data_IF_718041159670
#
_entry.id   IF_718041159670
#
_cell.length_a   1.000
_cell.length_b   1.000
_cell.length_c   1.000
_cell.angle_alpha   90.00
_cell.angle_beta   90.00
_cell.angle_gamma   90.00
#
_symmetry.space_group_name_H-M   'P 1'
#
loop_
_entity.id
_entity.type
_entity.pdbx_description
1 polymer ?
#
# COMPACT_ATOMS: atom_id res chain seq x y z
N UNK A 1 11.53 -9.06 -5.96
CA UNK A 1 11.26 -9.80 -7.54
C UNK A 1 10.65 -8.58 -8.23
N UNK A 2 10.83 -8.93 -9.48
CA UNK A 2 10.15 -7.86 -11.07
C UNK A 2 8.78 -8.13 -10.63
N UNK A 3 7.76 -7.30 -10.20
CA UNK A 3 6.45 -7.25 -10.49
C UNK A 3 6.13 -7.48 -11.74
N UNK A 4 5.60 -8.28 -11.92
CA UNK A 4 4.69 -9.17 -13.02
C UNK A 4 3.13 -8.56 -13.36
N UNK A 5 2.73 -8.65 -11.79
CA UNK A 5 1.10 -8.41 -12.06
C UNK A 5 1.13 -6.97 -10.74
N UNK A 6 0.18 -6.29 -11.70
CA UNK A 6 0.15 -4.77 -10.38
C UNK A 6 -1.25 -4.68 -10.60
N UNK A 7 -2.22 -5.08 -9.10
CA UNK A 7 -3.35 -4.45 -9.26
C UNK A 7 -3.80 -3.16 -8.57
N UNK A 8 -4.78 -2.64 -9.72
CA UNK A 8 -4.83 -0.98 -9.11
C UNK A 8 -6.52 -1.18 -8.80
N UNK A 9 -6.97 -0.48 -7.82
CA UNK A 9 -8.13 -0.89 -6.91
C UNK A 9 -8.63 0.78 -7.23
N UNK A 10 -9.83 0.88 -7.73
CA UNK A 10 -10.61 1.70 -7.89
C UNK A 10 -11.89 2.39 -7.25
N UNK A 11 -12.39 3.88 -7.25
CA UNK A 11 -13.73 3.29 -7.19
C UNK A 11 -14.61 3.48 -8.55
N UNK A 12 -15.89 3.99 -8.77
CA UNK A 12 -16.59 4.41 -9.71
C UNK A 12 -16.59 5.42 -10.67
N UNK A 13 -16.14 6.72 -10.43
CA UNK A 13 -15.52 7.60 -10.55
C UNK A 13 -13.69 8.28 -10.07
N UNK A 14 -13.57 9.49 -10.84
CA UNK A 14 -12.40 9.81 -10.88
C UNK A 14 -10.91 9.60 -11.07
N UNK A 15 -11.02 8.12 -11.70
CA UNK A 15 -10.04 7.06 -11.35
C UNK A 15 -9.20 7.17 -12.48
N UNK A 16 -9.33 8.15 -13.51
CA UNK A 16 -8.61 7.89 -15.15
C UNK A 16 -6.94 8.01 -14.87
N UNK A 17 -6.79 9.14 -14.02
CA UNK A 17 -5.54 9.71 -13.51
C UNK A 17 -4.44 8.74 -13.21
N UNK A 18 -5.31 8.26 -12.22
CA UNK A 18 -4.57 6.56 -11.39
C UNK A 18 -4.62 5.75 -12.59
N UNK A 19 -4.97 5.58 -13.35
CA UNK A 19 -5.59 4.21 -14.04
C UNK A 19 -4.30 4.17 -15.28
N UNK A 20 -4.27 5.65 -16.10
CA UNK A 20 -2.96 5.96 -16.68
C UNK A 20 -1.65 5.70 -15.66
N UNK A 21 -1.21 6.70 -14.42
CA UNK A 21 -0.40 6.27 -13.68
C UNK A 21 0.35 4.77 -13.45
N UNK A 22 -0.71 4.00 -13.21
CA UNK A 22 -0.71 2.27 -13.49
C UNK A 22 -0.32 1.88 -14.15
N UNK A 23 -0.65 2.35 -15.77
CA UNK A 23 -0.72 1.68 -17.07
C UNK A 23 0.89 1.99 -17.30
N UNK A 24 0.99 3.11 -17.01
CA UNK A 24 3.22 3.53 -16.98
C UNK A 24 3.77 2.98 -16.12
N UNK A 25 3.38 2.54 -14.90
CA UNK A 25 4.39 2.25 -13.80
C UNK A 25 4.17 0.61 -15.03
N UNK A 26 3.30 -0.08 -15.22
CA UNK A 26 3.66 -1.61 -15.53
C UNK A 26 4.36 -1.38 -17.14
N UNK A 27 4.20 -0.57 -17.98
CA UNK A 27 4.73 -0.14 -18.73
C UNK A 27 6.47 -0.30 -18.71
N UNK A 28 7.08 0.22 -17.86
CA UNK A 28 8.31 0.34 -17.41
C UNK A 28 8.81 -0.55 -16.89
N UNK A 29 8.33 -1.86 -16.63
CA UNK A 29 8.99 -3.02 -16.13
C UNK A 29 8.09 -4.40 -16.78
N UNK A 30 7.55 -4.12 -17.81
CA UNK A 30 6.23 -5.00 -18.80
C UNK A 30 5.78 -5.94 -17.66
N UNK A 31 4.79 -5.61 -16.63
CA UNK A 31 3.99 -6.22 -15.62
C UNK A 31 2.62 -5.66 -16.61
N UNK A 32 1.87 -6.43 -16.25
CA UNK A 32 0.39 -6.25 -16.80
C UNK A 32 -0.22 -5.83 -15.65
N UNK A 33 -1.51 -4.68 -15.90
CA UNK A 33 -2.48 -3.96 -15.03
C UNK A 33 -3.77 -4.79 -14.90
N UNK A 34 -3.90 -5.62 -14.00
CA UNK A 34 -5.15 -6.04 -13.61
C UNK A 34 -5.73 -4.44 -13.02
N UNK A 35 -7.25 -4.27 -13.31
CA UNK A 35 -7.91 -3.18 -12.87
C UNK A 35 -9.29 -3.86 -12.07
N UNK A 36 -9.34 -3.22 -10.81
CA UNK A 36 -10.76 -3.57 -10.19
C UNK A 36 -11.28 -2.16 -9.55
N UNK A 37 -12.05 -2.26 -11.04
CA UNK A 37 -13.31 -1.13 -10.57
C UNK A 37 -14.08 -1.95 -9.38
N UNK A 38 -14.27 -1.07 -8.07
CA UNK A 38 -15.68 -1.55 -7.02
C UNK A 38 -16.37 -0.71 -6.92
N UNK A 39 -17.54 -0.84 -6.80
CA UNK A 39 -18.85 0.25 -6.27
C UNK A 39 -19.41 -0.48 -5.24
N UNK A 40 -19.41 0.20 -3.77
CA UNK A 40 -19.86 -0.36 -2.07
C UNK A 40 -21.19 -0.31 -2.19
N UNK A 41 -22.00 -1.62 -1.74
CA UNK A 41 -23.20 -1.71 -2.13
C UNK A 41 -23.80 -0.89 -1.02
N UNK A 42 -24.64 0.00 -1.20
CA UNK A 42 -25.57 0.70 -0.21
C UNK A 42 -26.51 -0.41 0.29
N UNK A 43 -26.63 -0.54 1.92
CA UNK A 43 -27.03 -1.49 2.97
C UNK A 43 -28.45 -1.10 3.01
N UNK A 44 -29.08 -2.27 2.72
CA UNK A 44 -30.71 -2.66 2.39
C UNK A 44 -31.21 -1.63 4.24
N UNK A 45 -32.42 -1.38 4.02
CA UNK A 45 -32.66 -0.16 5.33
C UNK A 45 -33.20 -1.69 6.34
N UNK A 46 -32.43 -1.18 7.84
CA UNK A 46 -32.53 -2.53 9.25
C UNK A 46 -34.17 -2.03 9.70
N UNK A 47 -35.09 -2.69 9.20
CA UNK A 47 -36.08 -2.68 10.10
C UNK A 47 -37.37 -3.62 9.25
N UNK A 48 -37.08 -3.77 8.26
CA UNK A 48 -38.40 -4.28 7.33
C UNK A 48 -38.56 -5.43 6.39
N UNK A 49 -37.67 -6.59 6.94
CA UNK A 49 -37.30 -7.80 5.57
C UNK A 49 -38.86 -7.66 4.60
N UNK A 50 -39.67 -7.52 5.07
CA UNK A 50 -41.01 -7.94 3.85
C UNK A 50 -40.51 -6.52 2.72
N UNK A 51 -39.96 -5.55 2.45
CA UNK A 51 -39.50 -4.91 1.62
C UNK A 51 -38.07 -4.31 1.26
N UNK A 52 -37.53 -5.27 0.77
CA UNK A 52 -36.76 -4.72 -0.36
C UNK A 52 -37.75 -3.36 -1.10
N UNK A 53 -37.32 -2.29 -0.95
CA UNK A 53 -37.94 -0.89 -1.32
C UNK A 53 -37.85 -1.00 -2.69
N UNK A 54 -38.47 -0.06 -3.38
CA UNK A 54 -38.69 -0.38 -4.98
C UNK A 54 -37.54 1.33 -5.00
N UNK A 55 -37.60 1.81 -3.89
CA UNK A 55 -36.16 2.73 -4.07
C UNK A 55 -35.04 1.98 -3.76
N UNK A 56 -34.60 1.23 -2.81
CA UNK A 56 -33.51 0.54 -2.48
C UNK A 56 -33.12 -0.50 -3.80
N UNK A 57 -34.29 -1.63 -4.79
CA UNK A 57 -34.36 -1.78 -6.07
C UNK A 57 -33.30 -1.27 -6.86
N UNK A 58 -34.16 0.36 -6.79
CA UNK A 58 -33.07 1.28 -8.42
C UNK A 58 -31.93 1.98 -7.66
N UNK A 59 -31.87 2.08 -6.67
CA UNK A 59 -30.31 2.16 -6.41
C UNK A 59 -29.23 1.31 -6.52
N UNK A 60 -29.36 -0.12 -5.83
CA UNK A 60 -28.90 -1.11 -6.71
C UNK A 60 -28.64 -1.29 -7.89
N UNK A 61 -29.88 -1.13 -8.99
CA UNK A 61 -29.46 -0.80 -10.33
C UNK A 61 -29.03 0.45 -10.87
N UNK A 62 -28.90 1.52 -10.18
CA UNK A 62 -28.31 1.88 -10.31
C UNK A 62 -26.46 2.19 -10.21
N UNK A 63 -26.54 1.68 -9.00
CA UNK A 63 -25.23 1.09 -8.35
C UNK A 63 -24.39 0.09 -9.43
N UNK A 64 -25.16 -0.63 -10.19
CA UNK A 64 -24.85 -1.80 -11.10
C UNK A 64 -24.34 -1.26 -12.70
N UNK A 65 -25.45 -0.30 -13.23
CA UNK A 65 -24.84 0.68 -14.14
C UNK A 65 -23.67 1.41 -13.96
N UNK A 66 -23.54 2.46 -12.68
CA UNK A 66 -21.98 2.69 -12.57
C UNK A 66 -20.79 2.41 -12.58
N UNK A 67 -21.03 0.73 -12.39
CA UNK A 67 -20.05 -0.10 -12.05
C UNK A 67 -19.48 -0.53 -13.46
N UNK A 68 -20.49 -0.76 -14.65
CA UNK A 68 -20.75 -1.18 -15.66
C UNK A 68 -20.25 0.00 -16.70
N UNK A 69 -19.99 1.17 -16.15
CA UNK A 69 -19.68 2.36 -16.88
C UNK A 69 -18.15 2.35 -16.62
N UNK A 70 -17.80 2.35 -15.10
CA UNK A 70 -16.63 2.34 -15.06
C UNK A 70 -15.61 1.50 -16.02
N UNK A 71 -16.41 0.28 -15.40
CA UNK A 71 -15.83 -0.62 -16.80
C UNK A 71 -15.22 -0.72 -17.90
N UNK A 72 -16.34 -0.31 -18.79
CA UNK A 72 -16.00 0.14 -19.94
C UNK A 72 -15.27 1.29 -20.52
N UNK A 73 -15.60 2.47 -19.70
CA UNK A 73 -14.11 3.71 -19.16
C UNK A 73 -12.94 3.05 -18.95
N UNK A 74 -12.94 2.31 -18.38
CA UNK A 74 -11.56 1.79 -18.15
C UNK A 74 -10.61 0.88 -18.91
N UNK A 75 -11.62 -0.03 -19.85
CA UNK A 75 -10.88 -0.52 -20.84
C UNK A 75 -10.79 0.46 -22.27
N UNK A 76 -11.55 1.53 -22.33
CA UNK A 76 -11.48 2.48 -23.37
C UNK A 76 -10.09 3.12 -23.30
N UNK A 77 -9.92 3.49 -21.99
CA UNK A 77 -8.68 4.10 -21.96
C UNK A 77 -7.47 3.51 -21.73
N UNK A 78 -7.49 1.98 -21.20
CA UNK A 78 -6.26 1.11 -21.45
C UNK A 78 -6.52 0.71 -23.03
N UNK A 79 -7.05 0.87 -23.59
CA UNK A 79 -7.08 0.07 -25.14
C UNK A 79 -5.88 0.80 -25.85
N UNK A 80 -5.87 2.10 -25.71
CA UNK A 80 -4.85 3.12 -26.00
C UNK A 80 -3.42 3.42 -25.57
N UNK A 81 -3.25 2.51 -24.55
CA UNK A 81 -1.73 2.23 -23.82
C UNK A 81 -0.87 1.22 -24.23
N UNK A 82 -1.27 0.52 -25.05
CA UNK A 82 -0.78 -0.76 -25.41
C UNK A 82 -0.15 -1.70 -23.90
N UNK A 83 -0.61 -1.59 -22.94
CA UNK A 83 -0.33 -2.12 -21.98
C UNK A 83 -0.99 -3.18 -21.54
N UNK A 84 -0.48 -4.65 -21.56
CA UNK A 84 -0.73 -6.07 -21.02
C UNK A 84 -2.12 -5.76 -19.79
N UNK A 85 -3.46 -6.28 -20.06
CA UNK A 85 -4.33 -5.65 -19.21
C UNK A 85 -5.58 -6.52 -18.61
N UNK A 86 -6.31 -6.71 -17.42
CA UNK A 86 -7.74 -6.48 -17.26
C UNK A 86 -8.50 -6.06 -16.52
N UNK A 87 -9.29 -6.10 -16.61
CA UNK A 87 -10.49 -5.41 -15.78
C UNK A 87 -11.53 -5.93 -15.26
N UNK A 88 -11.88 -6.38 -14.05
CA UNK A 88 -13.15 -7.04 -13.98
C UNK A 88 -13.75 -5.82 -12.73
N UNK A 89 -15.34 -5.43 -12.82
CA UNK A 89 -16.00 -4.84 -12.18
C UNK A 89 -16.65 -5.84 -10.65
N UNK A 90 -16.57 -5.09 -9.41
CA UNK A 90 -17.36 -6.02 -8.63
C UNK A 90 -18.23 -4.82 -7.93
N UNK A 91 -19.53 -5.38 -7.61
CA UNK A 91 -20.22 -4.89 -6.83
C UNK A 91 -20.24 -5.41 -5.14
N UNK A 92 -19.12 -4.55 -3.88
CA UNK A 92 -18.74 -5.41 -3.18
C UNK A 92 -20.06 -5.09 -2.03
N UNK A 93 -20.94 -6.08 -1.51
CA UNK A 93 -21.19 -5.80 -0.04
C UNK A 93 -20.40 -5.24 0.88
N UNK A 94 -20.63 -4.65 1.58
CA UNK A 94 -19.69 -3.70 2.83
C UNK A 94 -19.04 -4.63 3.95
N UNK A 95 -20.03 -5.60 3.99
CA UNK A 95 -19.15 -6.81 4.97
C UNK A 95 -17.97 -7.84 4.28
N UNK A 96 -18.20 -7.60 2.80
CA UNK A 96 -17.21 -8.36 2.34
C UNK A 96 -15.71 -8.00 1.67
N UNK A 97 -16.19 -6.48 1.41
CA UNK A 97 -15.31 -5.79 0.54
C UNK A 97 -13.58 -5.98 0.70
N UNK A 98 -13.34 -6.25 2.50
CA UNK A 98 -11.68 -6.41 1.86
C UNK A 98 -11.36 -7.96 1.31
N UNK A 99 -12.68 -8.71 2.11
CA UNK A 99 -11.83 -9.98 1.28
C UNK A 99 -12.10 -9.86 -0.63
N UNK A 100 -13.25 -9.71 -0.64
CA UNK A 100 -13.03 -9.43 -2.65
C UNK A 100 -12.15 -8.95 -3.16
N UNK A 101 -11.57 -8.17 -2.15
CA UNK A 101 -10.27 -7.52 -3.12
C UNK A 101 -9.05 -8.33 -2.08
N UNK A 102 -9.31 -8.66 -1.37
CA UNK A 102 -7.57 -9.57 -1.20
C UNK A 102 -7.90 -10.91 -1.69
N UNK A 103 -9.09 -11.57 -2.38
CA UNK A 103 -9.58 -12.10 -3.49
C UNK A 103 -8.55 -12.13 -4.85
N UNK A 104 -8.21 -11.02 -5.08
CA UNK A 104 -8.16 -10.33 -6.55
C UNK A 104 -6.57 -9.86 -6.23
N UNK A 105 -6.01 -9.39 -5.24
CA UNK A 105 -5.16 -9.57 -4.53
C UNK A 105 -4.23 -10.39 -4.11
N UNK A 106 -4.60 -11.72 -3.91
CA UNK A 106 -3.68 -12.82 -3.62
C UNK A 106 -2.65 -12.85 -5.62
N UNK A 107 -3.67 -13.03 -6.57
CA UNK A 107 -2.79 -13.04 -7.91
C UNK A 107 -2.29 -11.83 -8.34
N UNK A 108 -1.70 -10.76 -7.76
CA UNK A 108 -0.81 -9.77 -8.22
C UNK A 108 0.33 -10.33 -6.89
N UNK A 109 1.13 -9.15 -7.61
CA UNK A 109 2.69 -9.23 -7.09
C UNK A 109 2.36 -7.86 -6.02
N UNK A 110 2.10 -6.54 -6.60
CA UNK A 110 1.53 -5.31 -6.34
C UNK A 110 0.51 -4.93 -5.61
N UNK A 111 -0.25 -4.05 -5.03
CA UNK A 111 -1.05 -3.28 -5.24
C UNK A 111 -0.97 -1.98 -5.03
N UNK A 112 -1.36 -1.14 -5.66
CA UNK A 112 -1.50 0.97 -5.75
C UNK A 112 -2.38 1.36 -5.37
N UNK A 113 -2.18 2.04 -4.49
CA UNK A 113 -3.07 3.14 -4.38
C UNK A 113 -2.73 4.75 -4.59
N UNK A 114 -3.48 5.29 -5.75
CA UNK A 114 -3.73 6.56 -6.14
C UNK A 114 -4.57 7.40 -5.42
N UNK A 115 -4.39 8.70 -6.30
CA UNK A 115 -5.09 9.93 -5.86
C UNK A 115 -6.41 10.06 -5.68
N UNK A 116 -7.62 8.92 -6.45
CA UNK A 116 -8.87 8.69 -6.54
C UNK A 116 -9.42 8.47 -5.23
N UNK A 117 -8.43 7.68 -4.58
CA UNK A 117 -9.59 6.69 -3.05
C UNK A 117 -8.68 7.74 -1.62
N UNK A 118 -8.52 9.01 -2.73
CA UNK A 118 -7.90 10.04 -1.25
C UNK A 118 -9.04 10.48 -0.48
N UNK A 119 -10.21 10.35 -1.20
CA UNK A 119 -11.32 11.11 -0.78
C UNK A 119 -12.98 9.79 0.16
N UNK A 120 -12.46 8.54 -0.51
CA UNK A 120 -13.05 7.50 -0.42
C UNK A 120 -12.82 6.83 1.05
N UNK A 121 -12.53 7.40 2.41
CA UNK A 121 -11.70 6.36 3.42
C UNK A 121 -12.38 5.02 3.36
N UNK A 122 -13.60 4.75 3.29
CA UNK A 122 -14.17 3.22 3.24
C UNK A 122 -13.38 2.24 2.46
N UNK A 123 -13.38 2.52 0.91
CA UNK A 123 -12.64 1.92 -0.30
C UNK A 123 -11.27 1.83 -0.08
N UNK A 124 -10.72 3.15 0.56
CA UNK A 124 -9.25 2.67 0.96
C UNK A 124 -8.73 2.18 1.97
N UNK A 125 -9.67 1.84 3.45
CA UNK A 125 -9.38 1.43 4.24
C UNK A 125 -9.75 -0.23 4.07
N UNK A 126 -10.39 -0.59 2.80
CA UNK A 126 -10.74 -2.08 2.42
C UNK A 126 -9.93 -2.11 1.20
N UNK A 127 -9.24 -1.14 0.98
CA UNK A 127 -8.01 -1.72 -0.03
C UNK A 127 -6.67 -2.41 0.79
N UNK A 128 -6.56 -1.41 1.78
CA UNK A 128 -5.24 -1.77 2.49
C UNK A 128 -5.24 -3.06 3.04
N UNK A 129 -6.56 -3.12 3.96
CA UNK A 129 -6.76 -4.39 4.88
C UNK A 129 -6.96 -5.56 3.92
N UNK A 130 -8.11 -5.48 3.17
CA UNK A 130 -7.99 -6.72 2.00
C UNK A 130 -6.40 -7.08 1.63
N UNK A 131 -5.63 -6.52 0.92
CA UNK A 131 -4.39 -6.74 0.17
C UNK A 131 -3.57 -7.04 1.39
N UNK A 132 -3.39 -6.27 2.25
CA UNK A 132 -2.15 -7.03 3.42
C UNK A 132 -2.65 -8.06 3.99
N UNK A 133 -4.14 -8.40 4.65
CA UNK A 133 -4.44 -9.23 5.56
C UNK A 133 -5.26 -10.60 4.91
N UNK A 134 -5.79 -10.41 3.69
CA UNK A 134 -6.53 -11.27 2.98
C UNK A 134 -5.58 -11.78 1.79
N UNK A 135 -4.55 -11.37 1.15
CA UNK A 135 -3.50 -11.81 0.25
C UNK A 135 -2.40 -11.57 0.72
N UNK A 136 -1.79 -10.78 1.98
CA UNK A 136 -0.67 -10.57 2.07
C UNK A 136 0.57 -10.17 1.21
N UNK A 137 -0.20 -9.29 0.39
CA UNK A 137 0.69 -8.48 -0.62
C UNK A 137 1.04 -7.33 -0.30
N UNK A 138 2.45 -6.78 -1.13
CA UNK A 138 2.60 -5.37 -0.93
C UNK A 138 1.39 -4.47 -1.04
N UNK A 139 1.42 -3.10 -0.68
CA UNK A 139 0.45 -1.68 -0.82
C UNK A 139 1.24 -0.90 -1.48
N UNK A 140 1.77 -0.18 -2.81
CA UNK A 140 1.96 0.60 -2.96
C UNK A 140 0.88 2.14 -2.78
N UNK A 141 1.30 3.13 -1.63
CA UNK A 141 0.30 3.98 -1.55
C UNK A 141 1.48 5.48 -2.31
N UNK A 142 0.63 6.26 -3.37
CA UNK A 142 1.18 7.65 -3.16
C UNK A 142 -0.27 8.50 -3.05
N UNK A 143 0.58 9.93 -2.80
CA UNK A 143 -0.27 10.90 -2.88
C UNK A 143 -0.79 11.62 -4.28
N UNK A 144 0.36 11.24 -5.11
CA UNK A 144 -0.09 11.09 -6.84
C UNK A 144 0.49 9.94 -7.12
N UNK A 145 -0.07 9.02 -7.94
CA UNK A 145 0.49 7.90 -8.72
C UNK A 145 1.31 8.00 -9.89
N UNK A 146 1.89 9.22 -10.18
CA UNK A 146 2.22 9.59 -11.65
C UNK A 146 4.02 9.54 -10.76
N UNK A 147 3.96 9.77 -9.34
CA UNK A 147 5.12 9.83 -9.06
C UNK A 147 5.76 8.52 -8.23
N UNK A 148 4.85 7.15 -8.47
CA UNK A 148 5.65 6.49 -7.82
C UNK A 148 6.68 5.90 -8.87
N UNK A 149 7.18 4.78 -8.19
CA UNK A 149 8.30 4.22 -9.55
C UNK A 149 8.52 2.93 -8.68
N UNK A 150 8.87 1.78 -9.47
CA UNK A 150 9.46 0.52 -8.97
C UNK A 150 11.14 0.63 -8.97
N UNK A 151 11.62 1.19 -9.43
CA UNK A 151 12.90 1.61 -9.76
C UNK A 151 13.64 2.85 -9.30
N UNK A 152 12.64 3.17 -7.50
CA UNK A 152 13.65 4.03 -6.53
C UNK A 152 15.40 4.03 -6.70
N UNK A 153 15.54 5.59 -6.82
CA UNK A 153 17.01 5.67 -6.70
C UNK A 153 17.52 5.90 -5.32
N UNK A 154 16.71 6.57 -4.13
CA UNK A 154 17.13 6.81 -2.92
C UNK A 154 15.69 5.85 -2.24
N UNK A 155 16.05 4.91 -1.52
CA UNK A 155 15.15 4.67 -0.71
C UNK A 155 14.90 4.63 0.99
N UNK A 156 14.06 5.34 1.39
CA UNK A 156 14.41 4.98 3.20
C UNK A 156 13.86 3.53 3.75
N UNK A 157 14.10 2.79 4.35
CA UNK A 157 13.78 1.65 5.33
C UNK A 157 13.29 2.09 6.44
N UNK A 158 12.41 2.22 6.70
CA UNK A 158 11.48 2.44 8.50
C UNK A 158 11.91 0.93 9.03
N UNK A 159 12.78 0.78 9.88
CA UNK A 159 12.75 -0.02 10.65
C UNK A 159 12.77 -0.34 12.51
N UNK A 160 12.48 -1.08 12.96
CA UNK A 160 11.89 -1.37 14.23
C UNK A 160 12.29 -2.76 14.79
N UNK A 161 12.92 -3.46 14.38
CA UNK A 161 13.11 -5.02 14.07
C UNK A 161 11.92 -5.46 14.20
N UNK A 162 10.67 -5.40 13.61
CA UNK A 162 9.73 -5.94 14.35
C UNK A 162 9.52 -7.68 12.53
N UNK A 163 8.87 -7.91 12.82
CA UNK A 163 8.86 -9.21 11.74
C UNK A 163 8.20 -8.67 10.11
N UNK A 164 7.43 -7.81 10.84
CA UNK A 164 6.07 -6.93 9.89
C UNK A 164 7.58 -5.97 9.08
N UNK A 165 8.72 -5.63 9.62
CA UNK A 165 9.80 -4.23 8.76
C UNK A 165 10.69 -5.56 8.09
N UNK A 166 10.87 -6.57 8.95
CA UNK A 166 11.94 -8.19 8.25
C UNK A 166 11.29 -8.24 6.55
N UNK A 167 9.99 -8.72 6.85
CA UNK A 167 9.08 -8.83 5.71
C UNK A 167 9.35 -7.80 4.54
N UNK A 168 9.02 -6.31 4.86
CA UNK A 168 9.07 -5.29 3.92
C UNK A 168 10.37 -5.37 3.49
N UNK A 169 11.53 -5.40 4.21
CA UNK A 169 12.96 -5.63 3.90
C UNK A 169 12.78 -6.52 2.53
N UNK A 170 12.42 -7.89 3.09
CA UNK A 170 12.77 -8.63 1.96
C UNK A 170 12.03 -8.35 0.63
N UNK A 171 10.67 -8.05 1.11
CA UNK A 171 9.89 -8.02 -0.17
C UNK A 171 10.41 -7.02 -1.38
N UNK A 172 11.34 -5.43 -0.97
CA UNK A 172 11.63 -4.81 -1.46
C UNK A 172 13.17 -4.33 -1.90
N UNK A 173 13.42 -6.40 -2.05
CA UNK A 173 14.87 -6.27 -1.47
C UNK A 173 15.28 -6.06 -3.35
N UNK A 174 14.64 -6.60 -4.34
CA UNK A 174 14.94 -6.19 -5.51
C UNK A 174 15.07 -4.88 -6.25
N UNK A 175 13.85 -3.94 -5.17
CA UNK A 175 14.09 -2.11 -5.65
C UNK A 175 15.60 -1.90 -5.01
N UNK A 176 15.51 -2.34 -3.30
CA UNK A 176 16.79 -1.82 -2.80
C UNK A 176 18.03 -2.26 -3.71
N UNK A 177 18.07 -3.32 -4.13
CA UNK A 177 19.34 -3.91 -4.52
C UNK A 177 19.65 -3.07 -5.95
N UNK A 178 18.38 -2.56 -6.68
CA UNK A 178 19.12 -1.47 -7.93
C UNK A 178 19.12 0.09 -7.60
N UNK A 179 18.89 0.35 -6.11
CA UNK A 179 18.69 1.79 -6.17
C UNK A 179 19.97 1.88 -5.74
N UNK A 180 20.66 3.54 -5.96
CA UNK A 180 21.53 4.21 -5.43
C UNK A 180 22.16 4.30 -3.98
N UNK A 181 21.27 4.46 -3.63
CA UNK A 181 21.28 4.47 -1.83
C UNK A 181 19.84 3.58 -1.11
N UNK A 182 20.36 3.11 -0.27
CA UNK A 182 19.13 2.61 1.08
C UNK A 182 19.42 3.49 2.76
N UNK A 183 18.67 3.69 3.10
CA UNK A 183 18.58 4.25 4.40
C UNK A 183 18.25 3.78 5.30
N UNK A 184 18.29 2.77 6.19
CA UNK A 184 17.84 2.11 7.25
C UNK A 184 17.79 3.30 8.64
N UNK A 185 16.23 3.43 8.78
CA UNK A 185 16.02 4.68 9.35
C UNK A 185 15.20 3.69 10.49
N UNK A 186 15.85 4.31 11.94
CA UNK A 186 15.18 4.10 13.27
C UNK A 186 15.17 5.28 14.18
N UNK A 187 14.23 5.16 14.62
CA UNK A 187 13.60 6.84 15.20
C UNK A 187 13.69 5.57 16.76
N UNK A 188 14.24 6.99 17.73
CA UNK A 188 14.36 6.24 19.26
C UNK A 188 14.68 4.93 19.58
N UNK A 189 15.59 4.02 18.10
CA UNK A 189 16.29 3.53 18.83
C UNK A 189 16.63 2.81 20.46
N UNK A 190 16.39 1.77 21.05
CA UNK A 190 17.11 1.15 22.61
C UNK A 190 17.95 0.33 22.04
N UNK A 191 19.11 0.80 23.00
CA UNK A 191 20.14 -0.14 22.74
C UNK A 191 20.11 -1.53 23.47
N UNK A 192 20.83 -2.86 22.67
CA UNK A 192 20.77 -4.14 23.56
C UNK A 192 21.20 -3.74 24.72
N UNK A 193 20.22 -3.61 26.01
CA UNK A 193 20.54 -3.56 27.25
C UNK A 193 20.79 -4.85 27.86
N UNK A 194 21.94 -5.62 27.45
CA UNK A 194 22.40 -6.65 28.46
C UNK A 194 22.09 -8.48 28.27
N UNK A 195 22.93 -9.24 28.65
CA UNK A 195 23.69 -10.78 28.34
C UNK A 195 21.96 -11.42 28.57
N UNK A 196 20.71 -11.06 28.81
CA UNK A 196 19.59 -11.76 29.49
C UNK A 196 18.41 -11.82 28.39
N UNK A 197 18.50 -10.99 27.54
CA UNK A 197 17.31 -11.19 26.01
C UNK A 197 18.19 -11.28 24.79
N UNK A 198 17.89 -12.99 24.53
CA UNK A 198 18.19 -13.83 23.60
C UNK A 198 18.44 -12.51 22.14
N UNK A 199 18.27 -11.44 22.29
CA UNK A 199 18.58 -10.50 21.22
C UNK A 199 19.94 -9.97 20.95
N UNK A 200 20.71 -10.47 19.97
CA UNK A 200 21.93 -10.04 19.31
C UNK A 200 22.36 -8.71 19.41
N UNK A 201 23.33 -8.76 20.62
CA UNK A 201 23.58 -7.90 21.06
C UNK A 201 25.02 -7.05 20.71
N UNK A 202 24.54 -6.59 19.64
CA UNK A 202 24.85 -4.99 18.82
C UNK A 202 24.32 -4.17 18.41
N UNK A 203 25.15 -2.76 17.69
CA UNK A 203 24.27 -1.51 17.29
C UNK A 203 23.30 -1.69 16.97
N UNK A 204 22.13 -1.08 17.41
CA UNK A 204 20.67 -1.29 16.75
C UNK A 204 20.92 -0.76 15.00
N UNK A 205 20.09 -1.63 14.43
CA UNK A 205 20.26 -1.51 12.51
C UNK A 205 21.55 -2.50 12.05
N UNK A 206 22.91 -3.20 12.96
CA UNK A 206 23.46 -3.67 12.04
C UNK A 206 23.44 -4.37 11.46
N UNK A 207 22.56 -5.71 12.30
CA UNK A 207 22.18 -6.86 11.51
C UNK A 207 21.22 -6.93 10.14
N UNK A 208 20.08 -5.82 10.35
CA UNK A 208 19.78 -5.72 8.70
C UNK A 208 20.61 -5.35 8.08
N UNK A 209 21.53 -3.85 8.28
CA UNK A 209 22.35 -3.58 7.43
C UNK A 209 23.57 -4.91 6.82
N UNK A 210 24.14 -5.16 7.53
CA UNK A 210 24.74 -6.43 7.58
C UNK A 210 23.86 -7.77 5.93
N UNK A 211 22.79 -7.57 7.13
CA UNK A 211 21.76 -8.82 5.97
C UNK A 211 21.37 -7.97 4.30
N UNK A 212 21.10 -6.49 4.12
CA UNK A 212 21.38 -6.17 3.09
C UNK A 212 22.48 -5.79 2.32
N UNK A 213 23.41 -5.83 3.09
CA UNK A 213 24.55 -5.71 2.10
C UNK A 213 24.80 -7.10 1.77
N UNK A 214 25.04 -8.10 2.47
CA UNK A 214 25.00 -9.79 1.36
C UNK A 214 23.92 -9.61 0.53
N UNK A 215 23.01 -8.71 0.06
CA UNK A 215 22.26 -9.41 -1.10
C UNK A 215 22.46 -7.44 -1.94
N UNK A 216 23.77 -7.18 -2.08
CA UNK A 216 24.33 -6.27 -3.03
C UNK A 216 23.86 -4.83 -2.45
N UNK A 217 23.37 -4.35 -1.36
CA UNK A 217 22.11 -3.41 -1.41
C UNK A 217 23.50 -2.35 -0.64
N UNK A 218 23.62 -1.26 -1.41
CA UNK A 218 24.31 -0.07 -0.57
C UNK A 218 23.46 0.83 0.39
N UNK A 219 24.03 0.09 1.69
CA UNK A 219 22.74 0.60 2.93
C UNK A 219 23.94 1.15 3.28
N UNK A 220 23.49 2.66 4.34
CA UNK A 220 23.40 3.18 5.36
C UNK A 220 22.51 2.99 6.67
N UNK A 221 22.86 3.01 8.11
CA UNK A 221 21.97 3.84 8.90
C UNK A 221 21.77 4.82 9.42
N UNK A 222 20.91 5.15 9.51
CA UNK A 222 20.24 6.26 9.82
C UNK A 222 19.73 6.53 11.81
N UNK A 223 20.15 6.26 12.73
CA UNK A 223 19.36 7.03 14.15
C UNK A 223 19.11 8.18 14.43
N UNK A 224 17.51 8.23 13.96
CA UNK A 224 16.77 9.89 14.56
C UNK A 224 16.22 9.91 15.99
N UNK A 225 16.76 10.72 16.47
CA UNK A 225 16.01 11.00 18.20
C UNK A 225 14.65 11.08 18.00
N UNK A 226 13.75 10.62 18.15
CA UNK A 226 12.43 11.29 18.42
C UNK A 226 11.88 12.79 19.01
N UNK A 227 12.54 13.12 20.04
CA UNK A 227 12.91 14.71 20.84
C UNK A 227 10.84 14.73 21.03
N UNK A 228 10.31 13.52 21.23
CA UNK A 228 9.00 13.57 21.78
C UNK A 228 8.19 13.94 20.39
N UNK A 229 8.55 13.86 19.13
CA UNK A 229 7.44 13.81 18.03
C UNK A 229 7.28 12.46 17.59
N UNK A 230 5.97 12.07 16.96
CA UNK A 230 5.35 11.42 16.32
C UNK A 230 6.72 10.50 15.49
N UNK A 231 6.25 9.28 15.52
CA UNK A 231 7.66 8.78 14.71
C UNK A 231 7.15 8.69 13.40
N UNK A 232 6.18 8.78 12.76
CA UNK A 232 5.49 9.12 11.22
C UNK A 232 6.61 10.77 11.15
N UNK A 233 6.19 11.34 11.54
CA UNK A 233 6.82 12.86 11.58
C UNK A 233 8.27 13.18 11.48
N UNK A 234 9.07 12.37 12.18
CA UNK A 234 10.62 11.92 11.82
C UNK A 234 10.88 11.19 10.76
N UNK A 235 9.74 10.36 10.49
CA UNK A 235 10.02 9.81 8.80
C UNK A 235 9.64 9.96 7.37
N UNK A 236 8.54 11.20 7.95
CA UNK A 236 8.03 11.97 6.78
C UNK A 236 9.05 12.99 6.82
N UNK A 237 9.64 13.71 7.47
CA UNK A 237 10.93 14.69 7.27
C UNK A 237 11.75 14.30 7.01
N UNK A 238 12.66 12.87 7.24
CA UNK A 238 13.61 12.41 6.84
C UNK A 238 13.86 11.87 5.47
N UNK A 239 12.21 11.60 5.06
CA UNK A 239 12.36 10.98 4.04
C UNK A 239 12.24 12.57 3.11
N UNK A 240 11.65 13.29 3.25
CA UNK A 240 11.87 14.39 2.25
C UNK A 240 13.05 15.15 2.34
N UNK A 241 13.96 15.25 3.30
CA UNK A 241 15.06 15.75 3.93
C UNK A 241 16.51 15.04 3.14
N UNK A 242 16.19 13.69 2.69
CA UNK A 242 17.18 13.18 1.82
C UNK A 242 16.73 12.61 0.28
N UNK A 243 15.16 13.21 0.13
CA UNK A 243 14.60 13.37 -1.22
C UNK A 243 14.43 11.98 -1.84
N UNK A 244 13.84 10.91 -0.52
CA UNK A 244 13.92 9.58 -0.94
C UNK A 244 12.62 9.49 -2.15
N UNK A 245 12.97 8.38 -2.77
CA UNK A 245 12.07 8.27 -4.64
C UNK A 245 11.08 7.52 -3.42
N UNK A 246 11.01 6.09 -2.75
CA UNK A 246 10.49 5.44 -1.83
C UNK A 246 10.58 5.42 -0.33
N UNK A 247 9.66 5.52 0.54
CA UNK A 247 9.41 4.48 1.72
C UNK A 247 9.08 3.58 1.92
N UNK A 248 9.88 2.24 2.33
CA UNK A 248 9.88 1.28 2.30
C UNK A 248 9.27 1.04 3.97
N UNK A 249 8.08 0.12 4.61
CA UNK A 249 7.70 -0.22 6.07
C UNK A 249 7.17 -1.59 6.13
N UNK A 250 7.29 -1.75 7.20
CA UNK A 250 6.16 -2.87 7.87
C UNK A 250 4.94 -2.13 7.97
N UNK A 251 3.93 -2.98 8.24
CA UNK A 251 2.60 -2.96 8.78
C UNK A 251 1.93 -3.37 9.79
N UNK A 252 1.47 -2.45 10.66
CA UNK A 252 0.62 -2.98 11.73
C UNK A 252 0.91 -4.02 12.60
N UNK A 253 2.37 -3.74 12.80
CA UNK A 253 2.96 -4.88 13.71
C UNK A 253 2.99 -4.72 15.27
N UNK A 254 2.05 -3.93 15.74
CA UNK A 254 1.33 -3.97 16.92
C UNK A 254 -0.09 -4.50 17.17
N UNK A 255 -1.49 -4.95 18.22
CA UNK A 255 -2.38 -5.77 17.60
C UNK A 255 -3.20 -4.49 17.52
N UNK A 256 -3.98 -5.18 16.04
CA UNK A 256 -4.94 -4.54 15.57
C UNK A 256 -6.09 -3.63 15.98
N UNK A 257 -6.26 -4.32 17.24
CA UNK A 257 -7.10 -3.79 18.74
C UNK A 257 -6.57 -2.41 18.86
N UNK A 258 -5.03 -2.06 19.44
CA UNK A 258 -4.86 -1.12 19.75
C UNK A 258 -4.79 0.39 18.84
N UNK A 259 -4.51 -0.15 17.48
CA UNK A 259 -4.50 0.78 16.50
C UNK A 259 -5.80 1.44 15.47
N UNK A 260 -7.14 0.64 15.80
CA UNK A 260 -7.96 1.16 15.65
C UNK A 260 -8.56 2.64 16.98
N UNK A 261 -7.75 2.59 17.85
CA UNK A 261 -8.35 3.60 18.70
C UNK A 261 -7.24 4.73 18.85
N UNK A 262 -6.10 4.46 18.24
CA UNK A 262 -4.62 5.44 18.97
C UNK A 262 -4.06 6.09 17.77
N UNK A 263 -4.84 5.80 16.58
CA UNK A 263 -3.96 6.85 15.01
C UNK A 263 -2.53 6.19 15.18
N UNK A 264 -1.78 5.02 15.12
CA UNK A 264 -0.47 4.68 14.67
C UNK A 264 0.19 5.08 13.40
N UNK A 265 1.29 4.98 13.49
CA UNK A 265 1.91 5.77 12.10
C UNK A 265 1.71 4.71 10.79
N UNK A 266 1.19 3.57 11.00
CA UNK A 266 0.46 3.05 9.70
C UNK A 266 -0.69 3.64 9.38
N UNK A 267 -1.48 3.83 9.88
CA UNK A 267 -2.91 4.94 9.99
C UNK A 267 -2.63 6.38 8.91
N UNK A 268 -1.00 6.91 9.61
CA UNK A 268 -0.42 8.44 9.23
C UNK A 268 -0.10 8.52 7.92
N UNK A 269 1.09 7.22 7.53
CA UNK A 269 1.26 7.10 6.39
C UNK A 269 0.14 6.81 5.32
N UNK A 270 -0.62 6.60 5.64
CA UNK A 270 -1.92 5.41 4.54
C UNK A 270 -3.19 6.85 4.10
N UNK A 271 -3.10 7.93 5.26
CA UNK A 271 -3.86 8.62 4.94
C UNK A 271 -2.74 10.34 4.60
N UNK A 272 -1.68 10.46 4.78
CA UNK A 272 -1.11 11.63 3.62
C UNK A 272 0.16 11.34 3.33
N UNK A 273 0.83 10.29 2.36
CA UNK A 273 1.97 9.69 2.15
C UNK A 273 2.70 11.32 1.69
N UNK A 274 3.88 11.38 2.53
CA UNK A 274 4.26 12.80 1.99
C UNK A 274 5.90 12.26 0.19
N UNK A 275 6.04 11.02 0.30
CA UNK A 275 6.39 10.41 -0.86
C UNK A 275 5.71 8.76 -1.07
N UNK A 276 5.74 8.41 -1.85
CA UNK A 276 5.29 7.19 -2.52
C UNK A 276 6.03 5.91 -0.46
N UNK A 277 4.91 5.62 -0.34
CA UNK A 277 4.84 4.40 0.40
C UNK A 277 4.39 3.04 0.11
N UNK A 278 5.90 2.04 0.10
CA UNK A 278 5.46 0.49 0.05
C UNK A 278 5.49 0.09 1.61
N UNK A 279 3.97 -0.57 1.94
CA UNK A 279 3.41 -1.11 2.98
C UNK A 279 3.99 -2.33 2.79
N UNK A 280 4.21 -3.46 3.60
CA UNK A 280 4.33 -5.01 3.91
C UNK A 280 3.45 -5.52 5.09
N UNK A 281 3.34 -6.04 5.41
CA UNK A 281 3.15 -7.29 6.66
C UNK A 281 3.41 -8.61 6.88
#
# INVERSE_FOLDING_TARGET
MSYKTILLVVGVSQFESDLRAAANLCASDGAHLSVLPIKIATLPPVGDFAAMSAAWLDERASDIEDLGRAVKEARNVLDGLGVSYDVVGRYAESMWLEHDIGERARYADLTVIGSSLRSDERLRAGVVEGTLFHSARPVLLAADLQSATLRPRKVLLAWNASIESARAAREALDMMRNAEGVNVVLVDPKPASGAASGRSGGEPGADIAAYLARHGVKVTVDRLPGAGRRVEEVLNQHALDMSADLMVMGAYGHSRVREKIFGGVTKAMIDVPVVPVLMVR
#
